data_IF_383433766321
#
_entry.id   IF_383433766321
#
_cell.length_a   1.000
_cell.length_b   1.000
_cell.length_c   1.000
_cell.angle_alpha   90.00
_cell.angle_beta   90.00
_cell.angle_gamma   90.00
#
_symmetry.space_group_name_H-M   'P 1'
#
loop_
_entity.id
_entity.type
_entity.pdbx_description
1 polymer ?
#
# COMPACT_ATOMS: atom_id res chain seq x y z
N UNK A 1 -1.87 -24.75 6.38
CA UNK A 1 -2.63 -24.09 5.29
C UNK A 1 -2.75 -24.74 3.56
N UNK A 2 -3.04 -25.28 2.68
CA UNK A 2 -3.14 -25.35 1.62
C UNK A 2 -3.19 -24.88 0.72
N UNK A 3 -2.00 -24.30 0.25
CA UNK A 3 -2.16 -22.71 -0.94
C UNK A 3 -1.71 -23.40 -2.40
N UNK A 4 -2.77 -23.18 -3.27
CA UNK A 4 -2.58 -23.83 -4.70
C UNK A 4 -2.25 -22.62 -5.30
N UNK A 5 -1.34 -22.61 -6.50
CA UNK A 5 -1.21 -21.14 -7.35
C UNK A 5 -2.24 -21.19 -8.28
N UNK A 6 -2.72 -20.05 -8.29
CA UNK A 6 -3.86 -20.35 -9.83
C UNK A 6 -3.14 -18.91 -10.99
N UNK A 7 -3.22 -19.66 -12.45
CA UNK A 7 -2.52 -18.12 -13.18
C UNK A 7 -3.59 -17.55 -13.38
N UNK A 8 -3.29 -16.16 -13.69
CA UNK A 8 -4.19 -14.68 -13.84
C UNK A 8 -4.99 -15.01 -14.78
N UNK A 9 -4.34 -15.66 -16.21
CA UNK A 9 -5.03 -16.16 -17.31
C UNK A 9 -6.31 -17.48 -17.20
N UNK A 10 -6.44 -18.06 -16.55
CA UNK A 10 -7.79 -18.63 -15.80
C UNK A 10 -8.78 -17.94 -15.15
N UNK A 11 -7.98 -16.89 -14.49
CA UNK A 11 -9.44 -15.91 -13.82
C UNK A 11 -10.16 -15.66 -15.18
N UNK A 12 -11.46 -15.60 -15.31
CA UNK A 12 -12.24 -14.77 -16.06
C UNK A 12 -12.41 -13.15 -15.75
N UNK A 13 -12.01 -12.81 -16.96
CA UNK A 13 -12.47 -11.15 -17.23
C UNK A 13 -11.11 -10.19 -16.60
N UNK A 14 -10.24 -11.47 -17.01
CA UNK A 14 -8.56 -10.08 -16.91
C UNK A 14 -8.27 -9.40 -18.24
N UNK A 15 -8.23 -7.56 -17.62
CA UNK A 15 -7.91 -7.04 -18.68
C UNK A 15 -6.63 -7.79 -19.24
N UNK A 16 -7.08 -7.48 -21.24
CA UNK A 16 -5.93 -7.91 -21.60
C UNK A 16 -4.49 -7.48 -21.85
N UNK A 17 -4.14 -6.10 -21.45
CA UNK A 17 -2.86 -5.50 -21.00
C UNK A 17 -2.27 -6.08 -19.80
N UNK A 18 -3.12 -6.12 -19.03
CA UNK A 18 -2.91 -6.89 -17.36
C UNK A 18 -1.86 -8.26 -17.84
N UNK A 19 -2.89 -9.39 -18.19
CA UNK A 19 -2.26 -10.75 -19.08
C UNK A 19 -0.69 -10.45 -19.90
N UNK A 20 -0.64 -9.48 -20.73
CA UNK A 20 0.44 -9.28 -21.65
C UNK A 20 1.56 -8.88 -20.55
N UNK A 21 1.15 -7.97 -19.79
CA UNK A 21 2.17 -7.64 -18.90
C UNK A 21 2.76 -8.52 -18.15
N UNK A 22 2.07 -9.25 -17.80
CA UNK A 22 2.66 -10.58 -17.12
C UNK A 22 3.65 -11.78 -17.88
N UNK A 23 2.83 -11.90 -18.52
CA UNK A 23 3.09 -13.17 -19.72
C UNK A 23 4.28 -12.50 -21.30
N UNK A 24 3.66 -11.15 -21.75
CA UNK A 24 4.55 -10.98 -22.73
C UNK A 24 5.12 -9.67 -22.92
N UNK A 25 5.34 -9.34 -21.94
CA UNK A 25 6.39 -7.86 -21.25
C UNK A 25 6.81 -7.22 -22.70
N UNK A 26 7.35 -8.13 -23.40
CA UNK A 26 7.94 -7.08 -25.27
C UNK A 26 6.41 -6.28 -25.83
N UNK A 27 5.17 -6.76 -25.60
CA UNK A 27 3.97 -6.23 -26.19
C UNK A 27 3.50 -5.27 -25.36
N UNK A 28 3.98 -4.96 -24.12
CA UNK A 28 3.81 -3.96 -23.15
C UNK A 28 4.71 -2.89 -23.08
N UNK A 29 6.30 -3.01 -23.73
CA UNK A 29 7.61 -1.97 -23.15
C UNK A 29 7.44 -0.90 -23.27
N UNK A 30 6.41 -0.38 -24.78
CA UNK A 30 6.09 1.05 -24.65
C UNK A 30 5.66 1.64 -23.48
N UNK A 31 4.56 1.14 -22.48
CA UNK A 31 4.30 1.48 -21.39
C UNK A 31 4.84 1.35 -20.23
N UNK A 32 5.75 0.22 -19.91
CA UNK A 32 6.48 0.18 -18.48
C UNK A 32 7.56 -0.44 -19.05
N UNK A 33 8.52 0.68 -18.01
CA UNK A 33 10.35 0.73 -17.85
C UNK A 33 10.37 -0.87 -17.77
N UNK A 34 9.86 -1.78 -16.68
CA UNK A 34 10.69 -2.97 -16.42
C UNK A 34 9.72 -3.98 -16.25
N UNK A 35 10.25 -5.16 -16.65
CA UNK A 35 9.61 -6.21 -16.35
C UNK A 35 9.09 -6.17 -14.67
N UNK A 36 7.59 -6.98 -14.31
CA UNK A 36 7.33 -7.29 -12.80
C UNK A 36 7.84 -8.67 -12.61
N UNK A 37 9.64 -8.69 -12.49
CA UNK A 37 10.29 -9.97 -11.93
C UNK A 37 11.06 -9.36 -10.99
N UNK A 38 11.32 -10.34 -9.76
CA UNK A 38 12.15 -9.55 -9.16
C UNK A 38 13.73 -9.09 -9.38
N UNK A 39 14.56 -9.68 -10.35
CA UNK A 39 15.49 -9.68 -10.76
C UNK A 39 15.98 -8.07 -11.88
N UNK A 40 14.53 -7.66 -12.01
CA UNK A 40 14.70 -6.50 -12.86
C UNK A 40 14.27 -5.29 -11.47
N UNK A 41 13.95 -5.24 -10.59
CA UNK A 41 13.63 -4.45 -9.27
C UNK A 41 15.31 -4.41 -8.96
N UNK A 42 16.12 -5.55 -8.72
CA UNK A 42 17.15 -5.96 -8.08
C UNK A 42 17.81 -4.80 -8.85
N UNK A 43 17.94 -4.97 -10.07
CA UNK A 43 18.98 -4.14 -11.37
C UNK A 43 18.72 -2.74 -11.13
N UNK A 44 17.03 -2.02 -10.95
CA UNK A 44 17.33 -0.78 -10.76
C UNK A 44 17.48 -0.62 -9.29
N UNK A 45 17.18 -1.05 -8.25
CA UNK A 45 17.37 -0.61 -6.81
C UNK A 45 19.11 -0.23 -7.19
N UNK A 46 20.07 -0.79 -7.69
CA UNK A 46 21.21 -0.73 -7.44
C UNK A 46 21.88 0.52 -8.43
N UNK A 47 20.98 1.11 -8.79
CA UNK A 47 21.43 2.27 -9.64
C UNK A 47 20.50 3.55 -9.27
N UNK A 48 19.62 3.16 -8.35
CA UNK A 48 18.98 4.53 -7.61
C UNK A 48 19.71 5.22 -6.86
N UNK A 49 20.41 6.24 -6.90
CA UNK A 49 21.27 7.40 -6.29
C UNK A 49 20.37 8.83 -5.53
N UNK A 50 19.84 9.08 -4.62
CA UNK A 50 18.85 9.92 -4.46
C UNK A 50 19.87 10.77 -3.31
N UNK A 51 19.96 12.24 -3.97
CA UNK A 51 20.51 13.02 -2.36
C UNK A 51 20.26 12.41 -1.13
N UNK A 52 21.54 12.94 -0.42
CA UNK A 52 21.12 12.39 0.78
C UNK A 52 20.53 13.34 1.58
N UNK A 53 20.74 14.74 1.17
CA UNK A 53 20.16 15.80 2.41
C UNK A 53 18.13 15.70 1.73
N UNK A 54 18.11 14.92 1.01
CA UNK A 54 16.45 14.60 0.42
C UNK A 54 16.04 13.19 1.32
N UNK A 55 16.85 12.31 1.30
CA UNK A 55 16.74 11.29 1.71
C UNK A 55 16.40 11.54 3.98
N UNK A 56 17.27 12.56 4.04
CA UNK A 56 17.05 12.70 5.75
C UNK A 56 16.06 13.71 5.52
N UNK A 57 15.31 14.56 4.89
CA UNK A 57 14.44 15.03 5.14
C UNK A 57 12.85 14.71 5.23
N UNK A 58 12.87 13.70 4.26
CA UNK A 58 11.59 12.60 3.96
C UNK A 58 11.58 11.80 5.03
N UNK A 59 13.00 11.12 5.38
CA UNK A 59 13.04 10.42 6.61
C UNK A 59 12.88 11.08 8.13
N UNK A 60 13.00 12.49 8.39
CA UNK A 60 12.58 13.46 9.22
C UNK A 60 10.93 13.33 9.31
N UNK A 61 10.41 13.86 8.50
CA UNK A 61 9.26 13.99 8.14
C UNK A 61 8.11 12.76 8.61
N UNK A 62 9.00 11.28 7.64
CA UNK A 62 8.38 10.07 8.29
C UNK A 62 7.95 9.46 9.63
N UNK A 63 9.23 9.84 10.26
CA UNK A 63 9.54 9.92 11.80
C UNK A 63 8.52 10.44 12.34
N UNK A 64 8.35 12.12 12.15
CA UNK A 64 7.58 12.56 12.87
C UNK A 64 5.72 12.21 12.78
N UNK A 65 5.27 11.70 11.55
CA UNK A 65 3.86 11.23 11.33
C UNK A 65 4.00 9.70 11.69
N UNK A 66 5.05 8.99 11.46
CA UNK A 66 4.62 7.37 12.37
C UNK A 66 4.82 7.60 14.14
N UNK A 67 5.66 8.45 14.66
CA UNK A 67 5.17 8.56 16.05
C UNK A 67 4.47 9.15 16.41
N UNK A 68 3.57 9.78 15.68
CA UNK A 68 2.33 10.56 16.00
C UNK A 68 1.21 9.34 15.88
N UNK A 69 1.35 8.07 15.14
CA UNK A 69 0.52 7.51 14.93
C UNK A 69 1.10 6.33 16.24
N UNK A 70 1.96 6.25 16.68
CA UNK A 70 2.20 5.03 18.08
C UNK A 70 3.82 4.05 17.39
N UNK A 71 4.18 4.78 16.13
CA UNK A 71 5.23 3.66 15.86
C UNK A 71 5.89 2.77 16.82
N UNK A 72 6.33 1.63 16.50
CA UNK A 72 6.91 0.61 17.06
C UNK A 72 8.63 1.00 16.77
N UNK A 73 9.62 0.00 17.43
CA UNK A 73 10.67 -0.28 17.01
C UNK A 73 11.50 -0.44 15.68
N UNK A 74 10.81 -1.39 15.14
CA UNK A 74 10.89 -2.09 13.75
C UNK A 74 10.84 -0.84 12.74
N UNK A 75 9.17 0.14 12.65
CA UNK A 75 9.32 1.24 12.26
C UNK A 75 10.49 1.96 12.18
N UNK A 76 10.53 2.26 12.89
CA UNK A 76 11.82 3.28 13.19
C UNK A 76 12.97 2.78 13.05
N UNK A 77 13.31 1.90 13.02
CA UNK A 77 14.17 0.57 12.28
C UNK A 77 14.62 1.37 10.44
N UNK A 78 13.28 1.19 10.35
CA UNK A 78 13.11 1.22 8.88
C UNK A 78 13.04 2.42 8.65
N UNK A 79 13.04 3.66 9.21
CA UNK A 79 13.41 5.06 9.12
C UNK A 79 14.85 5.12 9.26
N UNK A 80 15.60 4.94 10.13
CA UNK A 80 17.42 4.84 9.71
C UNK A 80 17.61 4.16 8.89
N UNK A 81 17.44 2.86 8.16
CA UNK A 81 17.69 2.32 7.12
C UNK A 81 17.38 3.44 5.74
N UNK A 82 16.71 3.79 5.53
CA UNK A 82 15.83 4.72 4.34
C UNK A 82 17.10 5.92 4.71
N UNK A 83 17.24 6.50 5.84
CA UNK A 83 17.84 7.73 5.71
C UNK A 83 19.53 7.27 5.54
N UNK A 84 19.94 6.22 5.66
CA UNK A 84 21.35 6.10 5.40
C UNK A 84 21.27 5.41 4.08
N UNK A 85 20.47 5.30 3.14
CA UNK A 85 20.25 5.28 1.63
C UNK A 85 19.65 3.90 1.20
N UNK A 86 18.77 3.27 2.11
CA UNK A 86 17.99 2.02 1.60
C UNK A 86 17.26 2.87 0.83
N UNK A 87 16.39 1.62 0.04
CA UNK A 87 15.84 1.75 -1.27
C UNK A 87 14.41 1.62 -0.67
N UNK A 88 13.14 2.58 -1.35
CA UNK A 88 11.95 2.05 -0.45
C UNK A 88 11.28 1.32 -1.72
N UNK A 89 10.95 0.64 -1.37
CA UNK A 89 9.57 -0.74 -1.68
C UNK A 89 8.33 0.50 -1.86
N UNK A 90 7.35 0.62 -2.68
CA UNK A 90 6.02 1.68 -2.03
C UNK A 90 5.18 0.99 -2.83
N UNK A 91 4.25 0.97 -2.28
CA UNK A 91 2.63 0.65 -2.68
C UNK A 91 1.65 1.48 -2.12
N UNK A 92 0.49 1.27 -2.30
CA UNK A 92 -0.26 2.22 -1.55
C UNK A 92 -1.97 1.96 -1.89
N UNK A 93 -2.66 2.80 -0.72
CA UNK A 93 -4.07 2.99 -1.08
C UNK A 93 -4.36 3.89 -0.37
N UNK A 94 -5.51 4.11 -0.91
CA UNK A 94 -7.26 5.33 -0.06
C UNK A 94 -7.23 4.95 1.03
N UNK A 95 -7.76 5.41 1.67
CA UNK A 95 -7.66 5.01 3.35
C UNK A 95 -9.61 4.80 3.13
N UNK A 96 -9.67 3.07 3.13
CA UNK A 96 -11.03 3.07 3.60
C UNK A 96 -11.78 2.37 4.72
N UNK A 97 -12.42 2.76 5.08
CA UNK A 97 -13.23 1.97 6.33
C UNK A 97 -12.78 1.02 6.46
N UNK A 98 -12.39 0.95 7.81
CA UNK A 98 -11.91 -0.92 8.54
C UNK A 98 -10.39 -1.35 7.68
N UNK A 99 -9.85 -0.22 6.82
CA UNK A 99 -8.58 -0.84 6.06
C UNK A 99 -9.11 -1.19 4.66
N UNK A 100 -10.14 -1.01 4.65
CA UNK A 100 -10.89 -1.23 3.29
C UNK A 100 -10.83 -2.64 2.72
N UNK A 101 -10.67 -2.92 1.51
CA UNK A 101 -10.82 -4.42 0.81
C UNK A 101 -8.91 -5.46 1.48
N UNK A 102 -9.70 -6.46 1.08
CA UNK A 102 -8.12 -6.96 1.74
C UNK A 102 -7.36 -6.89 0.96
N UNK A 103 -6.90 -6.15 -0.50
CA UNK A 103 -6.05 -6.28 -1.04
C UNK A 103 -5.51 -5.11 -0.53
N UNK A 104 -6.23 -4.13 0.31
CA UNK A 104 -5.05 -2.78 0.84
C UNK A 104 -3.83 -3.97 2.20
N UNK A 105 -4.35 -4.81 2.36
CA UNK A 105 -3.67 -5.90 3.18
C UNK A 105 -2.81 -6.48 2.48
N UNK A 106 -2.89 -6.93 1.30
CA UNK A 106 -1.57 -8.10 0.37
C UNK A 106 -0.81 -6.87 -0.24
N UNK A 107 -1.43 -5.98 -0.47
CA UNK A 107 -0.31 -4.77 -0.86
C UNK A 107 0.67 -4.23 -0.25
N UNK A 108 -0.27 -4.07 1.00
CA UNK A 108 1.47 -3.96 2.29
C UNK A 108 2.12 -5.18 2.65
N UNK A 109 1.66 -5.93 2.49
CA UNK A 109 2.49 -7.57 3.15
C UNK A 109 3.41 -7.71 1.57
N UNK A 110 2.74 -7.39 0.29
CA UNK A 110 4.22 -7.48 -0.96
C UNK A 110 5.00 -6.43 -0.85
N UNK A 111 4.84 -5.39 -0.44
CA UNK A 111 5.98 -4.21 -0.26
C UNK A 111 7.22 -4.67 0.98
N UNK A 112 6.34 -5.37 1.93
CA UNK A 112 7.13 -5.95 3.10
C UNK A 112 8.37 -7.32 2.57
N UNK A 113 7.43 -7.96 1.79
CA UNK A 113 8.24 -8.81 0.97
C UNK A 113 9.30 -8.86 0.16
N UNK A 114 8.81 -8.19 -0.92
CA UNK A 114 9.92 -7.43 -1.77
C UNK A 114 10.94 -7.05 -0.93
N UNK A 115 10.90 -6.37 -0.12
CA UNK A 115 11.62 -5.20 0.88
C UNK A 115 12.64 -6.29 1.09
N UNK A 116 12.14 -7.51 1.63
CA UNK A 116 12.92 -8.41 2.46
C UNK A 116 13.77 -9.44 1.46
N UNK A 117 13.05 -9.49 0.18
CA UNK A 117 13.72 -10.03 -0.45
C UNK A 117 14.74 -9.78 -1.58
N UNK A 118 14.77 -8.31 -1.57
CA UNK A 118 15.80 -7.40 -1.85
C UNK A 118 16.92 -7.40 -0.63
N UNK A 119 16.74 -7.12 0.20
CA UNK A 119 17.77 -7.18 1.84
C UNK A 119 18.63 -8.29 1.57
N UNK A 120 17.99 -9.25 1.69
CA UNK A 120 18.58 -10.88 1.55
C UNK A 120 19.56 -10.78 0.24
N UNK A 121 19.06 -9.99 -0.72
CA UNK A 121 19.81 -10.04 -2.05
C UNK A 121 20.96 -9.65 -2.05
N UNK A 122 21.33 -8.87 -0.73
CA UNK A 122 22.11 -7.39 -0.41
C UNK A 122 21.82 -5.83 -0.96
N UNK A 123 20.64 -5.50 -0.92
CA UNK A 123 20.14 -4.19 -1.17
C UNK A 123 19.11 -3.86 -0.39
N UNK A 124 19.69 -2.85 0.87
CA UNK A 124 19.05 -2.73 1.53
C UNK A 124 17.95 -1.99 1.16
N UNK A 125 16.39 -2.69 1.77
CA UNK A 125 15.32 -2.01 1.36
C UNK A 125 14.78 -1.61 2.54
N UNK A 126 13.72 -1.08 2.32
CA UNK A 126 12.33 -1.01 3.28
C UNK A 126 11.09 -0.34 3.02
N UNK A 127 9.99 -1.40 3.44
CA UNK A 127 8.62 -1.04 2.62
C UNK A 127 7.88 0.07 2.90
N UNK A 128 7.03 1.11 2.06
CA UNK A 128 6.57 2.28 2.58
C UNK A 128 5.16 1.46 1.77
N UNK A 129 3.71 1.71 3.06
CA UNK A 129 2.78 2.19 2.90
C UNK A 129 2.11 3.48 2.65
N UNK A 130 1.68 3.75 0.96
CA UNK A 130 1.74 5.20 0.87
C UNK A 130 0.19 5.12 1.46
N UNK A 131 -0.63 6.25 1.89
CA UNK A 131 -1.68 6.42 2.44
C UNK A 131 -2.95 7.75 2.06
N UNK A 132 -3.02 7.11 0.33
CA UNK A 132 -3.98 8.13 0.07
C UNK A 132 -4.89 8.96 0.17
N UNK A 133 -4.42 9.76 1.35
CA UNK A 133 -5.59 10.51 1.60
C UNK A 133 -6.05 11.84 1.12
N UNK A 134 -5.02 12.08 0.68
CA UNK A 134 -6.14 13.24 -0.68
C UNK A 134 -6.85 13.25 -1.81
N UNK A 135 -7.13 11.77 -2.03
CA UNK A 135 -8.06 11.67 -2.48
C UNK A 135 -9.83 12.18 -2.33
N UNK A 136 -10.24 12.35 -3.59
CA UNK A 136 -11.38 13.30 -2.70
C UNK A 136 -12.20 12.12 -3.81
N UNK A 137 -12.68 10.91 -3.87
CA UNK A 137 -13.55 9.74 -4.13
C UNK A 137 -13.75 9.21 -2.49
N UNK A 138 -14.83 10.04 -2.05
CA UNK A 138 -15.36 9.56 -0.88
C UNK A 138 -16.25 8.56 -0.72
N UNK A 139 -17.16 8.87 -1.80
CA UNK A 139 -17.81 7.32 -2.68
C UNK A 139 -17.27 6.07 -1.86
N UNK A 140 -16.15 5.97 -3.03
CA UNK A 140 -15.34 4.51 -3.01
C UNK A 140 -14.84 4.45 -1.21
N UNK A 141 -14.29 5.46 -0.91
CA UNK A 141 -13.57 4.96 0.54
C UNK A 141 -14.94 4.66 1.49
N UNK A 142 -16.00 5.50 1.76
CA UNK A 142 -17.18 5.17 2.72
C UNK A 142 -17.67 4.39 2.81
N UNK A 143 -17.60 3.06 2.40
CA UNK A 143 -18.36 1.96 2.69
C UNK A 143 -17.12 0.68 2.47
N UNK A 144 -17.82 -0.39 3.38
CA UNK A 144 -17.32 -1.83 3.40
C UNK A 144 -18.30 -2.67 3.34
N UNK A 145 -17.34 -4.12 2.91
CA UNK A 145 -18.42 -5.19 2.92
C UNK A 145 -17.77 -5.97 4.01
N UNK A 146 -18.84 -6.35 4.69
CA UNK A 146 -18.40 -7.45 5.69
C UNK A 146 -19.89 -9.04 5.72
N UNK A 147 -18.97 -9.92 5.91
CA UNK A 147 -19.86 -11.09 5.86
C UNK A 147 -20.11 -11.88 7.27
N UNK A 148 -21.64 -11.09 7.38
CA UNK A 148 -22.74 -11.70 8.30
C UNK A 148 -23.64 -12.61 8.23
N UNK A 149 -23.79 -13.38 8.61
CA UNK A 149 -24.55 -14.87 8.77
C UNK A 149 -24.90 -15.41 6.94
N UNK A 150 -23.87 -15.96 6.35
CA UNK A 150 -23.79 -15.79 4.73
C UNK A 150 -23.69 -14.19 4.04
N UNK A 151 -24.01 -13.47 4.31
CA UNK A 151 -24.46 -12.68 3.34
C UNK A 151 -23.44 -11.37 3.35
N UNK A 152 -22.87 -10.55 2.30
CA UNK A 152 -22.42 -9.58 2.24
C UNK A 152 -23.22 -8.77 2.87
N UNK A 153 -23.29 -7.98 3.62
CA UNK A 153 -23.66 -6.32 4.25
C UNK A 153 -22.82 -5.91 3.78
N UNK A 154 -23.29 -3.91 3.47
CA UNK A 154 -22.50 -3.42 3.35
C UNK A 154 -22.65 -2.34 4.27
N UNK A 155 -21.59 -1.44 5.05
CA UNK A 155 -21.42 -0.84 5.97
C UNK A 155 -21.25 0.52 4.98
N UNK A 156 -22.14 1.88 5.48
CA UNK A 156 -21.72 3.02 4.67
C UNK A 156 -21.74 3.61 6.01
N UNK A 157 -21.01 5.01 5.83
CA UNK A 157 -20.81 6.39 6.19
C UNK A 157 -21.87 7.10 5.59
N UNK A 158 -22.86 8.14 5.98
CA UNK A 158 -23.83 8.87 5.59
C UNK A 158 -23.14 10.05 4.36
N UNK A 159 -23.78 10.55 3.40
CA UNK A 159 -23.37 11.05 3.06
C UNK A 159 -23.07 12.67 3.59
N UNK A 160 -21.29 13.05 3.62
CA UNK A 160 -21.11 14.33 4.07
C UNK A 160 -21.87 15.10 3.06
N UNK A 161 -22.45 16.98 3.50
CA UNK A 161 -22.89 17.66 2.98
C UNK A 161 -22.16 18.55 2.22
N UNK A 162 -20.52 18.43 2.07
CA UNK A 162 -19.15 18.69 0.98
C UNK A 162 -18.56 17.62 0.36
N UNK A 163 -18.94 17.11 -0.68
CA UNK A 163 -18.41 16.13 -1.40
C UNK A 163 -16.80 16.35 -1.75
N UNK A 164 -16.16 17.51 -1.07
CA UNK A 164 -14.59 17.91 -1.62
C UNK A 164 -13.55 18.09 -0.70
N UNK A 165 -14.10 17.64 0.29
CA UNK A 165 -12.66 17.47 1.43
C UNK A 165 -11.72 16.07 1.52
N UNK A 166 -10.47 15.79 1.36
CA UNK A 166 -9.75 14.72 1.04
C UNK A 166 -10.26 13.51 2.74
N UNK A 167 -9.96 12.68 2.24
CA UNK A 167 -10.45 11.29 3.24
C UNK A 167 -9.82 11.20 4.08
N UNK A 168 -8.68 11.48 4.60
CA UNK A 168 -7.83 11.88 5.64
C UNK A 168 -8.17 12.26 5.95
N UNK A 169 -9.21 14.01 6.02
CA UNK A 169 -9.47 15.04 7.52
C UNK A 169 -11.15 14.81 7.63
N UNK A 170 -12.10 13.90 7.18
CA UNK A 170 -12.92 13.30 7.58
C UNK A 170 -13.10 12.87 9.19
N UNK A 171 -13.65 13.22 10.29
CA UNK A 171 -13.89 12.82 11.39
C UNK A 171 -14.94 11.78 11.22
N UNK A 172 -14.52 10.54 11.61
CA UNK A 172 -15.85 9.46 11.75
C UNK A 172 -16.97 9.93 12.73
N UNK A 173 -18.23 9.42 12.65
CA UNK A 173 -19.61 9.90 13.41
C UNK A 173 -19.60 9.30 14.70
N UNK A 174 -20.07 10.14 15.65
CA UNK A 174 -20.21 9.55 16.68
C UNK A 174 -20.41 8.19 17.10
N UNK A 175 -21.14 7.84 15.80
CA UNK A 175 -21.20 5.75 15.60
C UNK A 175 -20.37 5.36 16.15
N UNK A 176 -19.25 5.49 15.73
CA UNK A 176 -18.10 5.10 15.90
C UNK A 176 -17.16 4.87 16.97
N UNK A 177 -17.48 6.24 18.01
CA UNK A 177 -16.82 6.36 19.25
C UNK A 177 -17.64 5.28 20.14
N UNK A 178 -18.91 4.87 19.79
CA UNK A 178 -19.02 3.67 20.90
C UNK A 178 -18.64 1.97 20.65
N UNK A 179 -17.89 2.02 19.78
CA UNK A 179 -16.99 0.87 19.10
C UNK A 179 -16.00 0.91 19.68
N UNK A 180 -15.21 1.78 20.45
CA UNK A 180 -14.31 2.01 20.99
C UNK A 180 -13.99 0.68 22.30
N UNK A 181 -13.51 -0.09 22.40
CA UNK A 181 -13.26 -0.82 23.62
C UNK A 181 -13.32 -0.19 24.59
N UNK A 182 -14.63 -0.28 26.03
CA UNK A 182 -14.00 0.50 27.15
C UNK A 182 -12.85 0.09 27.91
N UNK A 183 -11.82 1.36 28.09
CA UNK A 183 -10.89 1.54 28.84
C UNK A 183 -11.35 1.68 30.19
#
# INVERSE_FOLDING_TARGET
>A
MDCRPLAFRQVPHQPKLFLEYLDRFEKVKSFYFHLPVLTAVTRVARKLDYPGERRAEVSTILRKQNMALGAGADTLSNLDRLEKGAVAVVSGQQVGLFSGPAYSVYKALTAIQIAEELTLSGIPAVPVFWMATEDHDLDEVRHTTWFDKGKLVRFELPALPESRRPVGEIPLGAQIETCSPNT
#
